data_IF_115586500650
#
_entry.id   IF_115586500650
#
_cell.length_a   1.000
_cell.length_b   1.000
_cell.length_c   1.000
_cell.angle_alpha   90.00
_cell.angle_beta   90.00
_cell.angle_gamma   90.00
#
_symmetry.space_group_name_H-M   'P 1'
#
loop_
_entity.id
_entity.type
_entity.pdbx_description
1 polymer ?
#
# COMPACT_ATOMS: atom_id res chain seq x y z
N UNK A 1 18.85 -7.00 22.39
CA UNK A 1 19.31 -6.42 21.28
C UNK A 1 17.84 -6.23 20.44
N UNK A 2 17.23 -5.37 20.22
CA UNK A 2 16.34 -5.16 20.26
C UNK A 2 16.00 -5.07 18.54
N UNK A 3 14.72 -5.82 17.96
CA UNK A 3 14.46 -6.42 16.54
C UNK A 3 15.09 -4.85 15.66
N UNK A 4 15.74 -5.88 14.28
CA UNK A 4 16.00 -4.57 13.34
C UNK A 4 14.71 -5.00 12.38
N UNK A 5 13.94 -4.24 12.36
CA UNK A 5 12.66 -4.13 10.92
C UNK A 5 12.18 -5.25 10.42
N UNK A 6 11.91 -6.13 11.60
CA UNK A 6 10.78 -7.15 10.59
C UNK A 6 9.39 -5.91 10.62
N UNK A 7 8.94 -6.00 9.45
CA UNK A 7 7.79 -6.09 9.43
C UNK A 7 6.67 -7.04 9.76
N UNK A 8 5.61 -6.72 9.97
CA UNK A 8 4.76 -8.15 10.89
C UNK A 8 4.23 -8.19 9.09
N UNK A 9 3.91 -9.54 9.29
CA UNK A 9 3.22 -10.21 7.56
C UNK A 9 2.21 -9.66 7.20
N UNK A 10 1.04 -9.28 8.64
CA UNK A 10 0.35 -8.09 8.41
C UNK A 10 0.15 -6.70 7.62
N UNK A 11 1.60 -6.03 7.70
CA UNK A 11 2.15 -4.88 7.19
C UNK A 11 2.46 -4.87 6.37
N UNK A 12 2.97 -5.62 5.68
CA UNK A 12 3.67 -6.82 4.43
C UNK A 12 2.84 -6.91 3.51
N UNK A 13 1.20 -6.96 3.72
CA UNK A 13 0.15 -7.23 3.02
C UNK A 13 -0.06 -5.76 1.61
N UNK A 14 0.24 -4.34 1.91
CA UNK A 14 -0.05 -3.37 1.56
C UNK A 14 1.29 -2.34 1.40
N UNK A 15 2.26 -2.86 2.57
CA UNK A 15 3.20 -2.17 2.79
C UNK A 15 4.01 -2.78 2.99
N UNK A 16 4.42 -3.66 1.72
CA UNK A 16 5.84 -4.87 1.60
C UNK A 16 7.18 -3.84 1.62
N UNK A 17 7.60 -3.25 1.07
CA UNK A 17 8.59 -2.17 1.25
C UNK A 17 9.10 -2.24 3.00
N UNK A 18 10.10 -2.79 3.36
CA UNK A 18 10.47 -2.43 4.81
C UNK A 18 11.04 -0.80 4.84
N UNK A 19 11.14 0.15 6.06
CA UNK A 19 11.71 0.96 6.16
C UNK A 19 13.05 1.16 5.67
N UNK A 20 13.92 0.09 5.91
CA UNK A 20 15.38 -0.19 5.73
C UNK A 20 15.75 -0.39 4.02
N UNK A 21 14.68 -1.50 3.49
CA UNK A 21 15.10 -1.28 2.41
C UNK A 21 14.60 0.06 1.68
N UNK A 22 13.76 1.47 1.94
CA UNK A 22 13.63 2.70 1.39
C UNK A 22 14.91 3.53 1.75
N UNK A 23 15.00 3.25 2.98
CA UNK A 23 16.26 3.90 3.34
C UNK A 23 17.96 3.53 2.79
N UNK A 24 18.00 2.13 2.06
CA UNK A 24 19.09 1.14 1.87
C UNK A 24 19.44 1.41 0.43
N UNK A 25 18.25 1.40 -0.57
CA UNK A 25 18.09 1.87 -2.18
C UNK A 25 18.82 1.04 -2.62
N UNK A 26 19.00 0.00 -2.26
CA UNK A 26 20.21 -1.25 -2.72
C UNK A 26 19.85 -1.72 -4.08
N UNK A 27 18.50 -1.85 -4.53
CA UNK A 27 17.99 -2.63 -5.99
C UNK A 27 17.25 -1.71 -6.43
N UNK A 28 16.35 -1.27 -5.94
CA UNK A 28 15.23 -0.02 -7.13
C UNK A 28 15.62 1.31 -6.40
N UNK A 29 14.97 2.14 -7.64
CA UNK A 29 15.37 3.92 -7.01
C UNK A 29 13.74 4.60 -6.86
N UNK A 30 14.16 4.58 -5.34
CA UNK A 30 13.03 5.10 -4.53
C UNK A 30 12.61 6.75 -5.18
N UNK A 31 11.88 7.02 -5.72
CA UNK A 31 11.79 8.64 -6.08
C UNK A 31 11.26 9.84 -4.66
N UNK A 32 11.41 11.04 -4.61
CA UNK A 32 11.00 11.69 -3.72
C UNK A 32 9.54 13.02 -4.35
N UNK A 33 8.80 13.18 -4.29
CA UNK A 33 8.44 13.03 -2.52
C UNK A 33 7.54 11.38 -2.05
N UNK A 34 7.60 10.50 -2.76
CA UNK A 34 7.07 9.70 -2.29
C UNK A 34 7.78 8.78 -1.60
N UNK A 35 8.76 8.74 -1.08
CA UNK A 35 9.85 8.24 -0.64
C UNK A 35 9.78 8.69 0.80
N UNK A 36 9.44 10.06 1.31
CA UNK A 36 9.53 10.84 2.29
C UNK A 36 7.94 10.17 2.92
N UNK A 37 6.86 10.59 1.75
CA UNK A 37 5.74 10.38 2.31
C UNK A 37 5.16 9.20 2.82
N UNK A 38 5.81 8.30 2.05
CA UNK A 38 5.92 6.65 2.42
C UNK A 38 6.08 6.58 4.18
N UNK A 39 7.24 7.06 4.21
CA UNK A 39 8.23 7.15 5.62
C UNK A 39 7.92 7.65 6.51
N UNK A 40 7.19 8.81 6.60
CA UNK A 40 6.28 9.28 7.78
C UNK A 40 4.75 8.93 7.85
N UNK A 41 4.04 8.48 7.00
CA UNK A 41 3.09 8.39 6.67
C UNK A 41 2.76 7.10 7.79
N UNK A 42 3.82 6.10 7.30
CA UNK A 42 3.81 4.68 8.47
C UNK A 42 3.51 5.00 10.05
N UNK A 43 4.79 6.03 10.33
CA UNK A 43 5.05 6.63 11.85
C UNK A 43 3.74 6.98 12.50
N UNK A 44 3.00 8.36 11.14
CA UNK A 44 1.96 9.31 11.69
C UNK A 44 0.84 7.94 12.18
N UNK A 45 0.77 6.75 10.74
CA UNK A 45 -0.31 5.89 11.36
C UNK A 45 -1.54 6.94 10.04
N UNK A 46 -0.85 7.50 9.06
CA UNK A 46 -1.54 7.39 7.85
C UNK A 46 -1.94 6.43 7.05
N UNK A 47 -2.50 5.46 6.83
CA UNK A 47 -2.53 4.43 6.49
C UNK A 47 -2.72 4.08 5.08
N UNK A 48 -3.83 5.17 4.53
CA UNK A 48 -4.04 5.10 3.05
C UNK A 48 -2.76 5.83 2.48
N UNK A 49 -2.21 6.98 3.37
CA UNK A 49 -1.14 8.03 2.04
C UNK A 49 -0.09 6.76 2.19
N UNK A 50 0.24 6.56 3.27
CA UNK A 50 1.41 4.95 2.95
C UNK A 50 1.43 4.27 2.01
N UNK A 51 0.44 3.35 1.70
CA UNK A 51 -0.44 2.64 0.67
C UNK A 51 -0.22 3.67 -0.42
N UNK A 52 -0.70 4.61 -0.67
CA UNK A 52 -0.87 5.23 -2.09
C UNK A 52 0.67 5.64 -1.89
N UNK A 53 1.43 5.99 -1.48
CA UNK A 53 2.67 6.25 -1.47
C UNK A 53 3.76 5.49 -2.09
N UNK A 54 3.47 4.15 -1.78
CA UNK A 54 4.21 2.89 -2.02
C UNK A 54 3.89 2.35 -3.03
N UNK A 55 2.84 2.69 -4.03
CA UNK A 55 2.26 2.40 -5.51
C UNK A 55 3.21 3.47 -6.51
N UNK A 56 3.50 4.77 -5.67
CA UNK A 56 3.96 5.37 -6.77
C UNK A 56 5.43 6.05 -6.46
N UNK A 57 6.19 4.87 -5.24
CA UNK A 57 7.41 5.21 -4.68
C UNK A 57 8.52 5.27 -5.92
N UNK A 58 8.52 3.92 -6.91
CA UNK A 58 9.09 4.05 -7.97
C UNK A 58 9.20 5.03 -9.56
N UNK A 59 8.02 5.96 -8.99
CA UNK A 59 8.14 7.03 -10.14
C UNK A 59 7.50 6.56 -11.33
N UNK A 60 6.62 5.46 -11.35
CA UNK A 60 6.48 5.22 -12.72
C UNK A 60 4.46 5.79 -12.44
N UNK A 61 4.02 6.59 -11.99
CA UNK A 61 2.62 7.02 -11.62
C UNK A 61 2.61 8.78 -12.11
N UNK A 62 1.91 8.92 -13.04
CA UNK A 62 1.62 10.10 -13.63
C UNK A 62 -0.04 10.25 -13.26
N UNK A 63 0.12 11.83 -12.60
CA UNK A 63 -1.72 11.94 -12.58
C UNK A 63 -2.50 10.58 -11.80
N UNK A 64 -1.87 10.05 -11.20
CA UNK A 64 -1.92 8.57 -10.43
C UNK A 64 -2.80 7.79 -11.26
N UNK A 65 -2.36 7.67 -12.66
CA UNK A 65 -1.99 6.39 -13.43
C UNK A 65 -0.50 5.95 -13.45
N UNK A 66 -0.46 4.58 -13.15
CA UNK A 66 0.60 3.58 -13.25
C UNK A 66 1.04 3.77 -14.55
N UNK A 67 1.74 4.38 -15.51
CA UNK A 67 2.40 4.27 -16.70
C UNK A 67 3.30 3.68 -16.98
N UNK A 68 3.58 2.80 -18.57
CA UNK A 68 4.50 2.40 -18.90
C UNK A 68 4.63 0.58 -19.05
N UNK A 69 3.60 0.04 -18.32
CA UNK A 69 3.43 -1.47 -17.75
C UNK A 69 3.37 -1.67 -19.51
N UNK A 70 3.68 -2.23 -20.62
CA UNK A 70 3.51 -2.38 -22.10
C UNK A 70 3.84 -3.57 -21.56
N UNK A 71 3.06 -5.16 -22.38
CA UNK A 71 2.06 -4.68 -23.03
C UNK A 71 0.76 -3.99 -22.17
N UNK A 72 0.48 -3.97 -21.02
CA UNK A 72 -0.81 -3.69 -20.30
C UNK A 72 -0.80 -2.08 -20.44
N UNK A 73 -2.49 -2.16 -20.72
CA UNK A 73 -2.87 -0.49 -20.81
C UNK A 73 -2.56 0.24 -19.45
N UNK A 74 -2.91 1.45 -19.07
CA UNK A 74 -2.65 2.57 -18.18
C UNK A 74 -3.55 2.37 -17.00
N UNK A 75 -3.08 1.64 -15.92
CA UNK A 75 -4.38 1.56 -14.55
C UNK A 75 -4.02 2.39 -13.84
N UNK A 76 -5.23 3.01 -13.35
CA UNK A 76 -4.97 4.05 -12.15
C UNK A 76 -4.72 3.13 -10.78
N UNK A 77 -3.63 3.97 -10.07
CA UNK A 77 -3.27 3.44 -8.98
C UNK A 77 -4.32 2.86 -8.12
N UNK A 78 -5.47 3.77 -7.87
CA UNK A 78 -6.52 2.61 -7.30
C UNK A 78 -7.19 1.72 -7.61
N UNK A 79 -7.28 1.30 -9.04
CA UNK A 79 -7.87 -0.17 -9.75
C UNK A 79 -6.95 -0.97 -8.93
N UNK A 80 -5.20 -0.52 -9.78
CA UNK A 80 -4.48 -1.49 -9.01
C UNK A 80 -4.66 -2.54 -7.69
N UNK A 81 -4.66 -0.93 -6.88
CA UNK A 81 -5.09 -1.35 -5.41
C UNK A 81 -6.19 -2.12 -5.34
N UNK A 82 -7.54 -1.86 -5.42
CA UNK A 82 -8.32 -2.97 -5.90
C UNK A 82 -8.13 -3.94 -6.10
N UNK A 83 -7.45 -4.35 -7.15
CA UNK A 83 -6.64 -5.80 -8.04
C UNK A 83 -6.45 -6.66 -6.90
N UNK A 84 -4.98 -5.60 -6.39
CA UNK A 84 -4.41 -6.53 -5.06
C UNK A 84 -5.34 -7.23 -4.13
N UNK A 85 -6.36 -6.11 -3.70
CA UNK A 85 -6.86 -5.99 -2.49
C UNK A 85 -8.02 -7.26 -2.66
N UNK A 86 -8.29 -7.60 -3.76
CA UNK A 86 -9.28 -9.06 -4.56
C UNK A 86 -8.00 -9.75 -4.43
N UNK A 87 -7.20 -10.01 -4.50
CA UNK A 87 -5.93 -11.14 -4.51
C UNK A 87 -5.76 -11.06 -3.06
N UNK A 88 -5.43 -10.45 -2.34
CA UNK A 88 -4.94 -10.61 -0.76
C UNK A 88 -6.12 -11.34 -0.40
N UNK A 89 -7.41 -10.94 -0.22
CA UNK A 89 -8.30 -11.34 0.25
C UNK A 89 -8.74 -13.09 0.26
N UNK A 90 -8.20 -13.42 -1.08
CA UNK A 90 -7.90 -14.96 -2.08
C UNK A 90 -7.37 -15.31 -1.62
N UNK A 91 -5.97 -14.99 -1.81
CA UNK A 91 -4.82 -16.11 -1.15
C UNK A 91 -4.89 -16.31 0.11
N UNK A 92 -4.90 -14.96 0.52
CA UNK A 92 -4.53 -14.33 2.40
C UNK A 92 -5.41 -13.78 3.18
N UNK A 93 -6.73 -14.51 3.06
CA UNK A 93 -7.73 -14.36 4.07
C UNK A 93 -7.73 -13.90 5.01
N UNK A 94 -6.47 -14.66 6.15
CA UNK A 94 -6.03 -14.17 7.58
C UNK A 94 -5.47 -12.95 7.63
N UNK A 95 -4.60 -12.70 6.78
CA UNK A 95 -3.64 -11.67 6.79
C UNK A 95 -4.04 -10.08 5.98
N UNK A 96 -5.16 -10.52 5.50
CA UNK A 96 -5.89 -9.87 4.91
C UNK A 96 -7.16 -9.04 6.11
N UNK A 97 -7.53 -10.17 6.85
CA UNK A 97 -8.65 -9.30 8.23
C UNK A 97 -7.46 -8.73 8.62
N UNK A 98 -6.65 -9.43 9.10
CA UNK A 98 -5.70 -8.32 10.30
C UNK A 98 -5.10 -7.05 9.97
N UNK A 99 -5.22 -6.77 8.79
CA UNK A 99 -4.79 -5.94 7.84
C UNK A 99 -5.98 -5.30 8.06
N UNK A 100 -6.88 -5.31 7.85
CA UNK A 100 -8.27 -4.22 8.30
C UNK A 100 -8.58 -3.91 9.42
N UNK A 101 -8.21 -4.90 10.24
CA UNK A 101 -8.17 -4.49 11.91
C UNK A 101 -7.15 -3.05 12.38
N UNK A 102 -5.82 -3.78 11.48
CA UNK A 102 -4.92 -2.28 11.86
C UNK A 102 -5.11 -1.28 11.21
N UNK A 103 -5.33 -1.35 9.80
CA UNK A 103 -5.91 0.22 8.69
C UNK A 103 -7.08 0.55 9.58
N UNK A 104 -8.33 0.44 10.36
CA UNK A 104 -9.24 0.74 11.08
C UNK A 104 -8.50 2.00 12.12
N UNK A 105 -7.49 1.87 12.72
CA UNK A 105 -6.55 2.83 13.49
C UNK A 105 -6.22 3.61 12.71
N UNK A 106 -6.33 4.15 11.96
CA UNK A 106 -5.52 5.41 10.72
C UNK A 106 -5.99 6.43 11.57
N UNK A 107 -4.78 7.52 11.60
CA UNK A 107 -5.53 8.60 11.75
C UNK A 107 -6.23 9.43 10.85
N UNK A 108 -7.47 10.07 11.43
CA UNK A 108 -8.53 11.06 10.95
C UNK A 108 -7.47 11.96 10.48
N UNK A 109 -6.10 12.57 10.25
CA UNK A 109 -4.87 13.51 9.69
C UNK A 109 -5.09 12.78 7.95
N UNK A 110 -5.30 11.51 7.78
CA UNK A 110 -4.75 11.15 6.42
C UNK A 110 -5.23 11.48 5.25
N UNK A 111 -4.98 11.90 4.15
CA UNK A 111 -5.08 12.47 2.96
C UNK A 111 -5.93 11.45 2.20
N UNK A 112 -5.73 10.00 1.82
CA UNK A 112 -5.80 8.96 1.35
C UNK A 112 -7.11 8.20 1.67
N UNK A 113 -7.90 8.66 2.50
CA UNK A 113 -9.01 8.16 2.81
C UNK A 113 -10.03 6.80 2.01
N UNK A 114 -9.56 7.26 0.80
CA UNK A 114 -10.56 6.63 -0.42
C UNK A 114 -9.53 4.75 -0.50
N UNK A 115 -8.70 4.84 -0.10
CA UNK A 115 -7.33 3.87 -0.49
C UNK A 115 -8.00 3.04 0.28
N UNK A 116 -7.62 3.48 1.64
CA UNK A 116 -8.70 2.49 2.81
C UNK A 116 -9.90 2.15 2.16
N UNK A 117 -10.79 2.76 1.90
CA UNK A 117 -12.25 2.52 1.61
C UNK A 117 -12.30 1.66 0.76
N UNK A 118 -11.42 1.16 -0.67
CA UNK A 118 -11.29 0.42 -1.61
C UNK A 118 -11.29 -0.71 -1.01
N UNK A 119 -9.97 -0.86 0.19
CA UNK A 119 -9.78 -2.18 0.78
C UNK A 119 -10.92 -2.38 1.66
N UNK A 120 -11.45 -1.46 2.61
CA UNK A 120 -12.70 -2.20 3.21
C UNK A 120 -14.03 -2.82 2.19
N UNK A 121 -13.92 -2.07 1.15
CA UNK A 121 -15.19 -2.34 0.19
C UNK A 121 -15.11 -3.55 -0.52
N UNK A 122 -13.89 -3.82 -0.26
CA UNK A 122 -13.49 -5.31 -1.34
C UNK A 122 -13.70 -6.39 0.20
N UNK A 123 -13.53 -6.10 0.99
CA UNK A 123 -13.74 -7.11 2.35
C UNK A 123 -15.03 -7.27 1.93
N UNK A 124 -16.25 -6.14 2.05
CA UNK A 124 -17.38 -6.64 1.76
C UNK A 124 -18.10 -7.25 0.57
N UNK A 125 -17.15 -7.31 -0.63
CA UNK A 125 -18.12 -7.56 -1.86
C UNK A 125 -17.76 -9.64 -1.36
N UNK A 126 -18.93 -9.86 -1.66
CA UNK A 126 -18.61 -11.65 -1.97
C UNK A 126 -17.80 -11.96 -3.10
N UNK A 127 -17.08 -13.16 -3.44
CA UNK A 127 -16.60 -13.15 -4.68
C UNK A 127 -17.00 -13.97 -5.95
N UNK A 128 -18.58 -13.34 -5.84
CA UNK A 128 -19.45 -14.35 -6.63
C UNK A 128 -20.15 -13.14 -6.96
N UNK A 129 -19.97 -11.33 -7.39
CA UNK A 129 -20.69 -10.25 -7.96
C UNK A 129 -20.04 -9.94 -9.53
#
# INVERSE_FOLDING_TARGET
MSDAGIMHPVEELFLDISIHEVLTQKMVTFVEPWKTIYFDSIREKRYGDAIWARYCIEGGVEDGLIIGQCPNPDITVLDQIREDAVEAKTNEPGLYAEALELYRMTSSTDGHPEVLKIIFDTDRMDPRD
#
